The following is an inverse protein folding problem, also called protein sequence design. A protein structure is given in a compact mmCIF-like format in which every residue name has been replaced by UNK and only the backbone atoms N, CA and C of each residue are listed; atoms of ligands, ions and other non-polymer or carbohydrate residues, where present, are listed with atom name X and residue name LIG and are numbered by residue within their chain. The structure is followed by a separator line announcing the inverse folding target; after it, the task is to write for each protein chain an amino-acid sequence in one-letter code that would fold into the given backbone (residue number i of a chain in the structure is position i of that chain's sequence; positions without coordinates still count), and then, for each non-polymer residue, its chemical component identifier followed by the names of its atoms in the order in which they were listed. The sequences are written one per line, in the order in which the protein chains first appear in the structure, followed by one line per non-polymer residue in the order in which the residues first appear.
data_IF_168738909756
#
_entry.id   IF_168738909756
#
_cell.length_a   1.000
_cell.length_b   1.000
_cell.length_c   1.000
_cell.angle_alpha   90.00
_cell.angle_beta   90.00
_cell.angle_gamma   90.00
#
_symmetry.space_group_name_H-M   'P 1'
#
loop_
_entity.id
_entity.type
_entity.pdbx_description
1 polymer ?
2 non-polymer ?
3 non-polymer ?
4 non-polymer ?
5 non-polymer ?
6 water ?
#
# COMPACT_ATOMS: atom_id res chain seq x y z
N UNK A 37 22.38 -6.51 -1.83
CA UNK A 37 22.91 -5.17 -1.58
C UNK A 37 22.08 -4.12 -2.33
N UNK A 38 22.02 -2.92 -1.76
CA UNK A 38 21.19 -1.83 -2.26
C UNK A 38 22.10 -0.73 -2.79
N UNK A 39 21.76 -0.06 -3.90
CA UNK A 39 22.62 0.99 -4.41
C UNK A 39 22.75 2.11 -3.41
N UNK A 40 23.91 2.80 -3.38
CA UNK A 40 24.12 3.82 -2.34
C UNK A 40 23.06 4.92 -2.31
N UNK A 41 22.54 5.34 -3.47
CA UNK A 41 21.55 6.41 -3.48
C UNK A 41 20.21 5.98 -2.90
N UNK A 42 19.96 4.68 -2.78
CA UNK A 42 18.71 4.16 -2.22
C UNK A 42 18.93 3.44 -0.89
N UNK A 43 20.18 3.31 -0.45
CA UNK A 43 20.51 2.52 0.72
C UNK A 43 20.20 3.28 1.99
N UNK A 44 19.63 2.57 2.97
CA UNK A 44 19.26 3.16 4.26
C UNK A 44 19.91 2.30 5.34
N UNK A 45 21.12 2.66 5.77
CA UNK A 45 21.82 1.84 6.77
C UNK A 45 21.02 1.54 8.02
N UNK A 46 20.15 2.46 8.48
CA UNK A 46 19.41 2.20 9.70
C UNK A 46 18.39 1.07 9.50
N UNK A 47 17.77 1.00 8.32
CA UNK A 47 16.88 -0.14 8.03
C UNK A 47 17.67 -1.44 8.07
N UNK A 48 18.80 -1.48 7.36
CA UNK A 48 19.56 -2.72 7.27
C UNK A 48 20.09 -3.17 8.63
N UNK A 49 20.40 -2.22 9.52
CA UNK A 49 21.03 -2.56 10.79
C UNK A 49 20.02 -2.80 11.91
N UNK A 50 18.93 -2.02 11.91
CA UNK A 50 18.05 -1.96 13.06
C UNK A 50 16.63 -2.42 12.78
N UNK A 51 16.27 -2.72 11.52
CA UNK A 51 14.95 -3.22 11.16
C UNK A 51 15.10 -4.56 10.44
N UNK A 52 15.50 -5.61 11.15
CA UNK A 52 15.69 -6.91 10.47
C UNK A 52 14.40 -7.42 9.85
N UNK A 53 14.54 -7.97 8.65
CA UNK A 53 13.42 -8.45 7.86
C UNK A 53 12.75 -9.65 8.55
N UNK A 54 11.42 -9.72 8.40
CA UNK A 54 10.64 -10.84 8.89
C UNK A 54 9.80 -11.41 7.76
N UNK A 55 9.45 -12.68 7.87
CA UNK A 55 8.62 -13.33 6.85
C UNK A 55 7.65 -14.28 7.51
N UNK A 56 6.37 -14.10 7.18
CA UNK A 56 5.29 -14.94 7.70
C UNK A 56 5.45 -16.38 7.18
N UNK A 57 5.23 -17.38 8.03
CA UNK A 57 5.42 -18.79 7.60
C UNK A 57 4.49 -19.24 6.49
N UNK A 58 3.38 -18.54 6.26
CA UNK A 58 2.46 -18.92 5.20
C UNK A 58 2.93 -18.47 3.82
N UNK A 59 4.03 -17.72 3.73
CA UNK A 59 4.37 -17.09 2.45
C UNK A 59 4.46 -18.04 1.26
N UNK A 60 5.06 -19.24 1.35
CA UNK A 60 5.10 -20.12 0.16
C UNK A 60 3.74 -20.44 -0.41
N UNK A 61 2.76 -20.75 0.45
CA UNK A 61 1.39 -20.99 -0.02
C UNK A 61 0.74 -19.69 -0.48
N UNK A 62 1.00 -18.59 0.24
CA UNK A 62 0.46 -17.30 -0.14
C UNK A 62 0.88 -16.92 -1.56
N UNK A 63 2.16 -17.12 -1.87
CA UNK A 63 2.67 -16.76 -3.19
C UNK A 63 1.85 -17.40 -4.30
N UNK A 64 1.64 -18.72 -4.21
CA UNK A 64 0.92 -19.43 -5.27
C UNK A 64 -0.57 -19.13 -5.23
N UNK A 65 -1.17 -19.05 -4.04
CA UNK A 65 -2.61 -18.85 -3.95
C UNK A 65 -3.02 -17.49 -4.54
N UNK A 66 -2.22 -16.44 -4.30
CA UNK A 66 -2.54 -15.15 -4.89
C UNK A 66 -2.30 -15.16 -6.40
N UNK A 67 -1.26 -15.87 -6.85
CA UNK A 67 -1.02 -15.99 -8.28
C UNK A 67 -2.18 -16.67 -8.99
N UNK A 68 -2.65 -17.79 -8.41
CA UNK A 68 -3.80 -18.51 -8.97
C UNK A 68 -5.08 -17.67 -8.92
N UNK A 69 -5.24 -16.86 -7.85
CA UNK A 69 -6.38 -15.97 -7.75
C UNK A 69 -6.36 -14.92 -8.86
N UNK A 70 -5.19 -14.31 -9.11
CA UNK A 70 -5.08 -13.36 -10.23
C UNK A 70 -5.45 -14.04 -11.54
N UNK A 71 -5.06 -15.31 -11.70
CA UNK A 71 -5.39 -16.06 -12.89
C UNK A 71 -6.89 -16.31 -12.99
N UNK A 72 -7.51 -16.83 -11.93
CA UNK A 72 -8.90 -17.26 -12.00
C UNK A 72 -9.86 -16.08 -12.04
N UNK A 73 -9.53 -14.99 -11.36
CA UNK A 73 -10.33 -13.78 -11.44
C UNK A 73 -10.05 -12.97 -12.70
N UNK A 74 -9.12 -13.40 -13.54
CA UNK A 74 -8.80 -12.74 -14.80
C UNK A 74 -8.40 -11.29 -14.58
N UNK A 75 -7.62 -11.05 -13.53
CA UNK A 75 -7.20 -9.70 -13.21
C UNK A 75 -6.00 -9.26 -14.04
N UNK A 76 -5.20 -10.21 -14.52
CA UNK A 76 -4.12 -9.95 -15.45
C UNK A 76 -4.16 -11.05 -16.49
N UNK A 77 -3.73 -10.77 -17.73
CA UNK A 77 -3.68 -11.81 -18.75
C UNK A 77 -2.89 -13.02 -18.27
N UNK A 78 -3.35 -14.21 -18.66
CA UNK A 78 -2.79 -15.45 -18.14
C UNK A 78 -1.29 -15.53 -18.38
N UNK A 79 -0.83 -15.12 -19.56
CA UNK A 79 0.60 -15.20 -19.85
C UNK A 79 1.41 -14.21 -19.03
N UNK A 80 0.83 -13.05 -18.69
CA UNK A 80 1.53 -12.10 -17.85
C UNK A 80 1.58 -12.57 -16.40
N UNK A 81 0.52 -13.22 -15.93
CA UNK A 81 0.54 -13.83 -14.60
C UNK A 81 1.68 -14.83 -14.51
N UNK A 82 1.79 -15.71 -15.52
CA UNK A 82 2.78 -16.78 -15.46
C UNK A 82 4.20 -16.23 -15.57
N UNK A 83 4.41 -15.21 -16.40
CA UNK A 83 5.77 -14.70 -16.60
C UNK A 83 6.22 -13.78 -15.48
N UNK A 84 5.30 -13.01 -14.89
CA UNK A 84 5.69 -11.87 -14.07
C UNK A 84 5.20 -11.89 -12.63
N UNK A 85 4.14 -12.65 -12.31
CA UNK A 85 3.48 -12.50 -11.00
C UNK A 85 4.43 -12.74 -9.84
N UNK A 86 5.14 -13.88 -9.85
CA UNK A 86 6.06 -14.16 -8.74
C UNK A 86 7.15 -13.11 -8.65
N UNK A 87 7.69 -12.69 -9.79
CA UNK A 87 8.74 -11.67 -9.82
C UNK A 87 8.29 -10.30 -9.34
N UNK A 88 6.97 -10.05 -9.34
CA UNK A 88 6.46 -8.76 -8.88
C UNK A 88 6.52 -8.62 -7.35
N UNK A 89 6.52 -9.76 -6.64
CA UNK A 89 6.78 -9.81 -5.20
C UNK A 89 5.67 -9.20 -4.36
N UNK A 90 4.43 -9.15 -4.88
CA UNK A 90 3.34 -8.53 -4.12
C UNK A 90 3.03 -9.30 -2.85
N UNK A 91 3.07 -10.63 -2.89
CA UNK A 91 2.81 -11.39 -1.67
C UNK A 91 3.97 -11.31 -0.68
N UNK A 92 5.22 -11.23 -1.17
CA UNK A 92 6.37 -11.06 -0.27
C UNK A 92 6.21 -9.77 0.54
N UNK A 93 5.73 -8.72 -0.11
CA UNK A 93 5.55 -7.43 0.55
C UNK A 93 4.57 -7.54 1.70
N UNK A 94 3.46 -8.26 1.50
CA UNK A 94 2.49 -8.34 2.58
C UNK A 94 2.91 -9.36 3.65
N UNK A 95 3.61 -10.43 3.23
CA UNK A 95 4.06 -11.44 4.18
C UNK A 95 5.22 -10.95 5.06
N UNK A 96 5.88 -9.86 4.66
CA UNK A 96 6.88 -9.24 5.47
C UNK A 96 6.35 -8.15 6.36
N UNK A 97 5.04 -7.91 6.34
CA UNK A 97 4.39 -6.80 7.01
C UNK A 97 3.48 -7.30 8.13
N UNK A 98 2.44 -8.08 7.80
CA UNK A 98 1.41 -8.48 8.76
C UNK A 98 1.77 -9.80 9.44
N UNK A 99 2.87 -9.76 10.18
CA UNK A 99 3.30 -10.95 10.90
C UNK A 99 2.29 -11.30 11.98
N UNK A 100 2.13 -12.60 12.22
CA UNK A 100 1.16 -13.10 13.17
C UNK A 100 -0.26 -13.22 12.68
N UNK A 101 -0.56 -12.75 11.46
CA UNK A 101 -1.92 -12.79 10.94
C UNK A 101 -2.35 -14.25 10.74
N UNK A 102 -3.62 -14.57 11.00
CA UNK A 102 -4.14 -15.88 10.59
C UNK A 102 -3.95 -16.03 9.09
N UNK A 103 -3.68 -17.27 8.66
CA UNK A 103 -3.39 -17.52 7.26
C UNK A 103 -4.49 -16.96 6.36
N UNK A 104 -5.76 -17.15 6.75
CA UNK A 104 -6.85 -16.69 5.89
C UNK A 104 -6.95 -15.18 5.85
N UNK A 105 -6.59 -14.51 6.95
CA UNK A 105 -6.53 -13.05 6.96
C UNK A 105 -5.45 -12.55 6.01
N UNK A 106 -4.24 -13.11 6.12
CA UNK A 106 -3.15 -12.74 5.23
C UNK A 106 -3.51 -13.02 3.77
N UNK A 107 -4.21 -14.12 3.51
CA UNK A 107 -4.59 -14.41 2.13
C UNK A 107 -5.53 -13.35 1.58
N UNK A 108 -6.52 -12.94 2.37
CA UNK A 108 -7.41 -11.87 1.91
C UNK A 108 -6.66 -10.57 1.72
N UNK A 109 -5.74 -10.25 2.63
CA UNK A 109 -4.92 -9.04 2.51
C UNK A 109 -4.05 -9.08 1.26
N UNK A 110 -3.41 -10.23 1.00
CA UNK A 110 -2.52 -10.34 -0.16
C UNK A 110 -3.29 -10.25 -1.47
N UNK A 111 -4.48 -10.86 -1.52
CA UNK A 111 -5.29 -10.77 -2.73
C UNK A 111 -5.71 -9.32 -2.95
N UNK A 112 -6.18 -8.66 -1.89
CA UNK A 112 -6.54 -7.24 -1.96
C UNK A 112 -5.36 -6.38 -2.41
N UNK A 113 -4.17 -6.65 -1.85
CA UNK A 113 -2.99 -5.87 -2.20
C UNK A 113 -2.58 -6.08 -3.64
N UNK A 114 -2.59 -7.34 -4.11
CA UNK A 114 -2.33 -7.60 -5.53
C UNK A 114 -3.38 -6.91 -6.40
N UNK A 115 -4.65 -6.96 -5.99
CA UNK A 115 -5.70 -6.23 -6.70
C UNK A 115 -5.35 -4.74 -6.77
N UNK A 116 -4.87 -4.19 -5.66
CA UNK A 116 -4.56 -2.76 -5.60
C UNK A 116 -3.50 -2.38 -6.63
N UNK A 117 -2.45 -3.21 -6.78
CA UNK A 117 -1.46 -2.94 -7.81
C UNK A 117 -2.08 -2.97 -9.20
N UNK A 118 -2.92 -3.98 -9.47
CA UNK A 118 -3.59 -4.07 -10.77
C UNK A 118 -4.47 -2.86 -11.00
N UNK A 119 -5.16 -2.38 -9.96
CA UNK A 119 -5.97 -1.17 -10.08
C UNK A 119 -5.10 0.04 -10.41
N UNK A 120 -3.95 0.17 -9.77
CA UNK A 120 -3.01 1.23 -10.11
C UNK A 120 -2.60 1.16 -11.58
N UNK A 121 -2.43 -0.05 -12.11
CA UNK A 121 -2.10 -0.21 -13.53
C UNK A 121 -3.27 0.17 -14.43
N UNK A 122 -4.49 -0.24 -14.07
CA UNK A 122 -5.66 0.09 -14.87
C UNK A 122 -5.89 1.59 -14.89
N UNK A 123 -5.76 2.23 -13.73
CA UNK A 123 -5.87 3.69 -13.63
C UNK A 123 -4.86 4.37 -14.55
N UNK A 124 -3.61 3.90 -14.52
CA UNK A 124 -2.56 4.43 -15.41
C UNK A 124 -2.95 4.27 -16.88
N UNK A 125 -3.35 3.07 -17.28
CA UNK A 125 -3.71 2.81 -18.67
C UNK A 125 -4.94 3.60 -19.11
N UNK A 126 -5.90 3.84 -18.20
CA UNK A 126 -7.06 4.66 -18.55
C UNK A 126 -6.64 6.10 -18.79
N UNK A 127 -5.69 6.60 -18.02
CA UNK A 127 -5.17 7.95 -18.23
C UNK A 127 -4.40 8.03 -19.54
N UNK A 128 -3.49 7.08 -19.78
CA UNK A 128 -2.63 7.15 -20.96
C UNK A 128 -3.46 7.09 -22.24
N UNK A 129 -4.54 6.31 -22.23
CA UNK A 129 -5.40 6.14 -23.39
C UNK A 129 -6.63 7.03 -23.35
N UNK A 130 -6.70 7.97 -22.41
CA UNK A 130 -7.78 8.95 -22.37
C UNK A 130 -9.16 8.36 -22.18
N UNK A 131 -9.27 7.23 -21.48
CA UNK A 131 -10.56 6.55 -21.29
C UNK A 131 -11.28 7.10 -20.06
N UNK A 132 -11.61 8.41 -20.13
CA UNK A 132 -12.25 9.08 -19.01
C UNK A 132 -13.58 8.44 -18.64
N UNK A 133 -14.36 8.02 -19.64
CA UNK A 133 -15.63 7.37 -19.35
C UNK A 133 -15.45 6.03 -18.67
N UNK A 134 -14.52 5.21 -19.17
CA UNK A 134 -14.28 3.91 -18.55
C UNK A 134 -13.84 4.07 -17.11
N UNK A 135 -12.98 5.05 -16.83
CA UNK A 135 -12.54 5.28 -15.47
C UNK A 135 -13.69 5.73 -14.57
N UNK A 136 -14.50 6.67 -15.06
CA UNK A 136 -15.61 7.17 -14.25
C UNK A 136 -16.58 6.06 -13.87
N UNK A 137 -16.87 5.16 -14.80
CA UNK A 137 -17.77 4.06 -14.47
C UNK A 137 -17.12 3.07 -13.50
N UNK A 138 -15.83 2.77 -13.70
CA UNK A 138 -15.12 1.92 -12.74
C UNK A 138 -15.12 2.55 -11.35
N UNK A 139 -14.86 3.86 -11.26
CA UNK A 139 -14.86 4.55 -9.99
C UNK A 139 -16.22 4.42 -9.30
N UNK A 140 -17.31 4.57 -10.06
CA UNK A 140 -18.63 4.43 -9.46
C UNK A 140 -18.91 3.02 -8.96
N UNK A 141 -18.48 2.01 -9.73
CA UNK A 141 -18.73 0.62 -9.34
C UNK A 141 -17.94 0.26 -8.09
N UNK A 142 -16.70 0.75 -7.97
CA UNK A 142 -15.90 0.44 -6.80
C UNK A 142 -16.51 1.04 -5.54
N UNK A 143 -17.06 2.25 -5.65
CA UNK A 143 -17.75 2.84 -4.51
C UNK A 143 -18.92 1.98 -4.09
N UNK A 144 -19.74 1.53 -5.05
CA UNK A 144 -20.89 0.70 -4.70
C UNK A 144 -20.45 -0.66 -4.18
N UNK A 145 -19.45 -1.29 -4.81
CA UNK A 145 -19.02 -2.62 -4.39
C UNK A 145 -18.32 -2.59 -3.04
N UNK A 146 -17.70 -1.47 -2.70
CA UNK A 146 -17.09 -1.34 -1.39
C UNK A 146 -18.15 -1.38 -0.28
N UNK A 147 -19.29 -0.74 -0.51
CA UNK A 147 -20.34 -0.74 0.52
C UNK A 147 -21.08 -2.07 0.60
N UNK A 148 -21.23 -2.78 -0.52
CA UNK A 148 -21.92 -4.06 -0.56
C UNK A 148 -21.14 -5.02 -1.43
N UNK A 149 -20.04 -5.57 -0.91
CA UNK A 149 -19.21 -6.44 -1.75
C UNK A 149 -19.89 -7.74 -2.16
N UNK A 150 -20.71 -8.32 -1.29
CA UNK A 150 -21.41 -9.55 -1.66
C UNK A 150 -22.20 -9.41 -2.95
N UNK A 151 -22.88 -8.27 -3.13
CA UNK A 151 -23.68 -8.07 -4.33
C UNK A 151 -22.86 -8.04 -5.61
N UNK A 152 -21.55 -7.82 -5.54
CA UNK A 152 -20.72 -7.62 -6.72
C UNK A 152 -19.70 -8.74 -6.93
N UNK A 153 -19.87 -9.88 -6.25
CA UNK A 153 -18.91 -10.97 -6.34
C UNK A 153 -18.84 -11.58 -7.73
N UNK A 154 -19.89 -11.40 -8.53
CA UNK A 154 -19.94 -11.98 -9.87
C UNK A 154 -20.22 -10.91 -10.91
N UNK A 155 -19.71 -9.70 -10.67
CA UNK A 155 -19.92 -8.62 -11.62
C UNK A 155 -19.17 -8.88 -12.92
N UNK A 156 -19.77 -8.43 -14.03
CA UNK A 156 -19.18 -8.63 -15.36
C UNK A 156 -17.81 -7.98 -15.48
N UNK A 157 -17.57 -6.88 -14.76
CA UNK A 157 -16.27 -6.25 -14.73
C UNK A 157 -15.37 -7.07 -13.79
N UNK A 158 -14.36 -7.74 -14.35
CA UNK A 158 -13.54 -8.63 -13.54
C UNK A 158 -12.73 -7.87 -12.50
N UNK A 159 -12.32 -6.64 -12.79
CA UNK A 159 -11.60 -5.86 -11.79
C UNK A 159 -12.51 -5.53 -10.61
N UNK A 160 -13.79 -5.27 -10.88
CA UNK A 160 -14.76 -5.04 -9.81
C UNK A 160 -15.06 -6.33 -9.04
N UNK A 161 -15.24 -7.44 -9.76
CA UNK A 161 -15.52 -8.71 -9.09
C UNK A 161 -14.36 -9.15 -8.22
N UNK A 162 -13.12 -8.96 -8.70
CA UNK A 162 -11.96 -9.30 -7.88
C UNK A 162 -11.87 -8.44 -6.63
N UNK A 163 -12.05 -7.13 -6.79
CA UNK A 163 -12.16 -6.22 -5.65
C UNK A 163 -13.18 -6.74 -4.65
N UNK A 164 -14.39 -7.04 -5.12
CA UNK A 164 -15.47 -7.43 -4.23
C UNK A 164 -15.16 -8.73 -3.50
N UNK A 165 -14.48 -9.67 -4.17
CA UNK A 165 -14.16 -10.94 -3.53
C UNK A 165 -13.18 -10.75 -2.38
N UNK A 166 -12.14 -9.94 -2.58
CA UNK A 166 -11.20 -9.71 -1.48
C UNK A 166 -11.85 -8.90 -0.36
N UNK A 167 -12.65 -7.89 -0.71
CA UNK A 167 -13.28 -7.05 0.31
C UNK A 167 -14.31 -7.84 1.11
N UNK A 168 -15.12 -8.68 0.44
CA UNK A 168 -16.09 -9.48 1.19
C UNK A 168 -15.40 -10.33 2.24
N UNK A 169 -14.24 -10.90 1.89
CA UNK A 169 -13.52 -11.74 2.84
C UNK A 169 -12.96 -10.92 3.99
N UNK A 170 -12.39 -9.74 3.68
CA UNK A 170 -11.89 -8.85 4.73
C UNK A 170 -13.00 -8.46 5.70
N UNK A 171 -14.24 -8.34 5.21
CA UNK A 171 -15.39 -7.95 6.04
C UNK A 171 -15.89 -9.08 6.93
N UNK A 172 -15.27 -10.26 6.89
CA UNK A 172 -15.76 -11.39 7.66
C UNK A 172 -14.96 -11.65 8.93
N UNK A 173 -13.97 -10.83 9.25
CA UNK A 173 -13.06 -11.12 10.34
C UNK A 173 -13.39 -10.39 11.64
N UNK A 174 -13.88 -9.15 11.54
CA UNK A 174 -14.13 -8.29 12.69
C UNK A 174 -15.56 -7.78 12.63
N UNK A 175 -16.03 -7.14 13.71
CA UNK A 175 -17.40 -6.61 13.69
C UNK A 175 -17.60 -5.58 12.59
N UNK A 176 -18.88 -5.39 12.23
CA UNK A 176 -19.26 -4.50 11.13
C UNK A 176 -18.78 -3.07 11.34
N UNK A 177 -18.50 -2.66 12.58
CA UNK A 177 -17.96 -1.33 12.83
C UNK A 177 -16.60 -1.17 12.14
N UNK A 178 -15.77 -2.21 12.14
CA UNK A 178 -14.50 -2.13 11.45
C UNK A 178 -14.71 -2.06 9.94
N UNK A 179 -15.64 -2.87 9.41
CA UNK A 179 -15.94 -2.83 7.99
C UNK A 179 -16.34 -1.42 7.55
N UNK A 180 -17.16 -0.74 8.35
CA UNK A 180 -17.61 0.60 8.00
C UNK A 180 -16.45 1.59 7.96
N UNK A 181 -15.48 1.42 8.86
CA UNK A 181 -14.29 2.28 8.87
C UNK A 181 -13.41 2.01 7.66
N UNK A 182 -13.15 0.74 7.35
CA UNK A 182 -12.43 0.40 6.12
C UNK A 182 -13.10 1.04 4.92
N UNK A 183 -14.42 0.95 4.86
CA UNK A 183 -15.14 1.51 3.71
C UNK A 183 -15.00 3.02 3.65
N UNK A 184 -15.21 3.72 4.78
CA UNK A 184 -15.00 5.15 4.84
C UNK A 184 -13.62 5.51 4.28
N UNK A 185 -12.59 4.80 4.75
CA UNK A 185 -11.24 5.11 4.30
C UNK A 185 -11.05 4.86 2.80
N UNK A 186 -11.59 3.75 2.29
CA UNK A 186 -11.37 3.45 0.87
C UNK A 186 -12.22 4.30 -0.08
N UNK A 187 -13.41 4.76 0.35
CA UNK A 187 -14.13 5.72 -0.47
C UNK A 187 -13.25 6.93 -0.73
N UNK A 188 -12.50 7.34 0.29
CA UNK A 188 -11.60 8.48 0.15
C UNK A 188 -10.43 8.15 -0.80
N UNK A 189 -9.89 6.93 -0.72
CA UNK A 189 -8.81 6.53 -1.63
C UNK A 189 -9.28 6.58 -3.09
N UNK A 190 -10.48 6.06 -3.36
CA UNK A 190 -11.01 6.09 -4.72
C UNK A 190 -11.05 7.52 -5.23
N UNK A 191 -11.50 8.44 -4.38
CA UNK A 191 -11.61 9.82 -4.81
C UNK A 191 -10.23 10.47 -4.98
N UNK A 192 -9.23 10.04 -4.20
CA UNK A 192 -7.87 10.51 -4.45
C UNK A 192 -7.38 10.01 -5.82
N UNK A 193 -7.67 8.76 -6.17
CA UNK A 193 -7.31 8.29 -7.50
C UNK A 193 -8.02 9.11 -8.57
N UNK A 194 -9.27 9.52 -8.32
CA UNK A 194 -9.95 10.37 -9.29
C UNK A 194 -9.26 11.72 -9.41
N UNK A 195 -8.81 12.28 -8.29
CA UNK A 195 -8.06 13.54 -8.36
C UNK A 195 -6.78 13.35 -9.18
N UNK A 196 -6.11 12.21 -9.03
CA UNK A 196 -4.92 11.94 -9.82
C UNK A 196 -5.24 11.86 -11.30
N UNK A 197 -6.38 11.25 -11.65
CA UNK A 197 -6.82 11.22 -13.03
C UNK A 197 -6.98 12.64 -13.57
N UNK A 198 -7.62 13.51 -12.78
CA UNK A 198 -7.80 14.91 -13.18
C UNK A 198 -6.45 15.60 -13.36
N UNK A 199 -5.53 15.42 -12.42
CA UNK A 199 -4.23 16.08 -12.52
C UNK A 199 -3.49 15.66 -13.77
N UNK A 200 -3.43 14.34 -14.02
CA UNK A 200 -2.62 13.84 -15.13
C UNK A 200 -3.22 14.19 -16.48
N UNK A 201 -4.55 14.11 -16.62
CA UNK A 201 -5.16 14.50 -17.88
C UNK A 201 -5.05 15.99 -18.14
N UNK A 202 -4.85 16.81 -17.11
CA UNK A 202 -4.65 18.24 -17.29
C UNK A 202 -3.19 18.65 -17.25
N UNK A 203 -2.28 17.74 -16.92
CA UNK A 203 -0.87 18.10 -16.82
C UNK A 203 -0.55 18.89 -15.57
N UNK A 204 -1.25 18.64 -14.48
CA UNK A 204 -1.07 19.37 -13.23
C UNK A 204 -0.15 18.54 -12.34
N UNK A 205 0.97 19.13 -11.93
CA UNK A 205 1.83 18.57 -10.90
C UNK A 205 1.46 19.26 -9.59
N UNK A 206 0.99 18.52 -8.58
CA UNK A 206 0.62 19.18 -7.31
C UNK A 206 1.83 19.83 -6.64
N UNK A 207 1.58 20.90 -5.89
CA UNK A 207 2.59 21.43 -5.00
C UNK A 207 3.05 20.40 -4.00
N UNK A 208 4.21 20.66 -3.38
CA UNK A 208 4.79 19.73 -2.41
C UNK A 208 3.81 19.42 -1.27
N UNK A 209 3.24 20.46 -0.66
CA UNK A 209 2.37 20.25 0.49
C UNK A 209 1.05 19.63 0.07
N UNK A 210 0.49 20.09 -1.05
CA UNK A 210 -0.71 19.47 -1.62
C UNK A 210 -0.46 18.00 -1.90
N UNK A 211 0.72 17.69 -2.46
CA UNK A 211 1.06 16.30 -2.75
C UNK A 211 1.14 15.46 -1.48
N UNK A 212 1.77 15.99 -0.43
CA UNK A 212 1.94 15.19 0.79
C UNK A 212 0.58 14.83 1.40
N UNK A 213 -0.40 15.74 1.31
CA UNK A 213 -1.74 15.43 1.79
C UNK A 213 -2.41 14.37 0.90
N UNK A 214 -2.32 14.55 -0.42
CA UNK A 214 -2.92 13.58 -1.35
C UNK A 214 -2.29 12.21 -1.21
N UNK A 215 -0.99 12.14 -0.93
CA UNK A 215 -0.25 10.89 -0.91
C UNK A 215 -0.66 9.98 0.24
N UNK A 216 -1.15 10.55 1.36
CA UNK A 216 -1.73 9.73 2.43
C UNK A 216 -2.97 8.99 1.97
N UNK A 217 -3.62 9.48 0.92
CA UNK A 217 -4.79 8.83 0.34
C UNK A 217 -4.45 7.89 -0.83
N UNK A 218 -3.63 8.34 -1.79
CA UNK A 218 -3.32 7.47 -2.93
C UNK A 218 -2.49 6.26 -2.53
N UNK A 219 -1.61 6.41 -1.51
CA UNK A 219 -0.92 5.25 -0.94
C UNK A 219 -1.83 4.42 -0.02
N UNK A 220 -2.99 4.95 0.40
CA UNK A 220 -3.94 4.23 1.25
C UNK A 220 -3.38 3.97 2.66
N UNK A 221 -2.68 4.98 3.21
CA UNK A 221 -2.12 4.91 4.57
C UNK A 221 -3.08 4.28 5.56
N UNK A 222 -4.34 4.74 5.54
CA UNK A 222 -5.27 4.37 6.60
C UNK A 222 -5.88 3.00 6.38
N UNK A 223 -5.86 2.52 5.14
CA UNK A 223 -6.28 1.15 4.85
C UNK A 223 -5.26 0.16 5.40
N UNK A 224 -3.96 0.37 5.11
CA UNK A 224 -2.94 -0.52 5.68
C UNK A 224 -2.96 -0.46 7.20
N UNK A 225 -3.24 0.72 7.76
CA UNK A 225 -3.36 0.84 9.20
C UNK A 225 -4.57 0.08 9.73
N UNK A 226 -5.72 0.20 9.06
CA UNK A 226 -6.91 -0.58 9.47
C UNK A 226 -6.61 -2.07 9.46
N UNK A 227 -5.87 -2.54 8.45
CA UNK A 227 -5.63 -3.97 8.28
C UNK A 227 -4.73 -4.57 9.35
N UNK A 228 -4.03 -3.73 10.14
CA UNK A 228 -3.28 -4.24 11.29
C UNK A 228 -4.21 -5.01 12.22
N UNK A 229 -5.46 -4.59 12.29
CA UNK A 229 -6.37 -5.05 13.33
C UNK A 229 -6.90 -6.46 13.10
N UNK A 230 -7.42 -6.82 11.91
CA UNK A 230 -7.74 -8.25 11.71
C UNK A 230 -6.49 -9.12 11.76
N UNK A 231 -5.32 -8.56 11.44
CA UNK A 231 -4.08 -9.33 11.52
C UNK A 231 -3.73 -9.70 12.95
N UNK A 232 -4.08 -8.87 13.94
CA UNK A 232 -3.86 -9.22 15.33
C UNK A 232 -5.14 -9.68 16.04
N UNK A 233 -6.25 -9.78 15.31
CA UNK A 233 -7.45 -10.39 15.84
C UNK A 233 -8.28 -9.52 16.77
N UNK A 234 -8.19 -8.20 16.65
CA UNK A 234 -8.85 -7.32 17.61
C UNK A 234 -9.17 -6.00 16.94
N UNK A 235 -10.43 -5.61 16.94
CA UNK A 235 -10.80 -4.27 16.52
C UNK A 235 -10.44 -3.31 17.66
N UNK A 236 -9.59 -2.31 17.36
CA UNK A 236 -9.23 -1.40 18.45
C UNK A 236 -10.30 -0.32 18.65
N UNK A 237 -10.65 -0.02 19.89
CA UNK A 237 -11.56 1.11 20.15
C UNK A 237 -10.95 2.41 19.66
N UNK A 238 -11.83 3.38 19.34
CA UNK A 238 -11.36 4.67 18.84
C UNK A 238 -10.39 5.32 19.81
N UNK A 239 -10.67 5.24 21.11
CA UNK A 239 -9.79 5.87 22.09
C UNK A 239 -8.39 5.28 22.06
N UNK A 240 -8.26 4.00 21.69
CA UNK A 240 -6.94 3.39 21.64
C UNK A 240 -6.21 3.77 20.35
N UNK A 241 -6.85 3.56 19.20
CA UNK A 241 -6.15 3.81 17.94
C UNK A 241 -5.96 5.29 17.67
N UNK A 242 -6.74 6.16 18.31
CA UNK A 242 -6.54 7.59 18.15
C UNK A 242 -5.62 8.18 19.21
N UNK A 243 -5.08 7.36 20.10
CA UNK A 243 -4.06 7.83 21.02
C UNK A 243 -2.91 8.44 20.22
N UNK A 244 -2.37 9.58 20.66
CA UNK A 244 -1.34 10.26 19.84
C UNK A 244 -0.14 9.41 19.49
N UNK A 245 0.29 8.52 20.39
CA UNK A 245 1.46 7.69 20.08
C UNK A 245 1.13 6.62 19.04
N UNK A 246 -0.05 6.00 19.15
CA UNK A 246 -0.46 5.03 18.13
C UNK A 246 -0.61 5.71 16.78
N UNK A 247 -1.35 6.83 16.76
CA UNK A 247 -1.63 7.53 15.50
C UNK A 247 -0.36 7.99 14.83
N UNK A 248 0.57 8.56 15.60
CA UNK A 248 1.81 9.07 15.01
C UNK A 248 2.71 7.94 14.51
N UNK A 249 2.85 6.87 15.30
CA UNK A 249 3.60 5.72 14.81
C UNK A 249 2.98 5.14 13.54
N UNK A 250 1.64 5.08 13.48
CA UNK A 250 1.00 4.55 12.27
C UNK A 250 1.24 5.45 11.07
N UNK A 251 1.19 6.77 11.29
CA UNK A 251 1.43 7.71 10.20
C UNK A 251 2.85 7.60 9.67
N UNK A 252 3.85 7.55 10.56
CA UNK A 252 5.24 7.56 10.10
C UNK A 252 5.61 6.27 9.36
N UNK A 253 5.05 5.13 9.80
CA UNK A 253 5.24 3.89 9.06
C UNK A 253 4.78 4.03 7.61
N UNK A 254 3.65 4.70 7.39
CA UNK A 254 3.12 4.84 6.04
C UNK A 254 3.83 5.95 5.26
N UNK A 255 4.18 7.05 5.94
CA UNK A 255 4.94 8.09 5.23
C UNK A 255 6.24 7.52 4.70
N UNK A 256 6.91 6.70 5.50
CA UNK A 256 8.15 6.09 5.03
C UNK A 256 7.88 5.25 3.80
N UNK A 257 6.86 4.41 3.85
CA UNK A 257 6.59 3.51 2.75
C UNK A 257 6.26 4.28 1.47
N UNK A 258 5.41 5.30 1.58
CA UNK A 258 5.00 6.06 0.40
C UNK A 258 6.16 6.84 -0.19
N UNK A 259 6.95 7.50 0.67
CA UNK A 259 8.04 8.32 0.17
C UNK A 259 9.21 7.47 -0.28
N UNK A 260 9.43 6.30 0.34
CA UNK A 260 10.46 5.40 -0.18
C UNK A 260 10.03 4.86 -1.54
N UNK A 261 8.74 4.55 -1.71
CA UNK A 261 8.28 4.21 -3.05
C UNK A 261 8.55 5.37 -4.02
N UNK A 262 8.24 6.61 -3.61
CA UNK A 262 8.54 7.73 -4.51
C UNK A 262 10.00 7.71 -4.94
N UNK A 263 10.90 7.50 -3.97
CA UNK A 263 12.33 7.50 -4.28
C UNK A 263 12.68 6.42 -5.30
N UNK A 264 12.19 5.20 -5.08
CA UNK A 264 12.58 4.07 -5.93
C UNK A 264 11.77 4.00 -7.22
N UNK A 265 10.56 4.56 -7.24
CA UNK A 265 9.72 4.49 -8.43
C UNK A 265 9.84 5.72 -9.31
N UNK A 266 10.64 6.70 -8.89
CA UNK A 266 10.88 7.90 -9.70
C UNK A 266 11.29 7.58 -11.13
N UNK A 267 12.27 6.70 -11.39
CA UNK A 267 12.63 6.45 -12.80
C UNK A 267 11.51 5.90 -13.65
N UNK A 268 10.76 4.91 -13.16
CA UNK A 268 9.63 4.39 -13.92
C UNK A 268 8.55 5.44 -14.10
N UNK A 269 8.39 6.32 -13.11
CA UNK A 269 7.30 7.29 -13.16
C UNK A 269 7.62 8.45 -14.09
N UNK A 270 8.87 8.92 -14.09
CA UNK A 270 9.29 9.89 -15.10
C UNK A 270 9.09 9.31 -16.49
N UNK A 271 9.52 8.07 -16.68
CA UNK A 271 9.41 7.43 -17.99
C UNK A 271 7.96 7.26 -18.42
N UNK A 272 7.05 7.04 -17.48
CA UNK A 272 5.64 6.84 -17.82
C UNK A 272 4.74 8.05 -17.71
N UNK A 273 5.33 9.26 -17.66
CA UNK A 273 4.55 10.50 -17.57
C UNK A 273 3.67 10.58 -16.32
N UNK A 274 4.07 9.88 -15.26
CA UNK A 274 3.41 10.05 -13.97
C UNK A 274 3.81 11.38 -13.36
N UNK A 275 2.84 12.09 -12.77
CA UNK A 275 3.12 13.39 -12.15
C UNK A 275 3.13 13.33 -10.62
N UNK A 276 2.71 12.22 -10.02
CA UNK A 276 2.54 12.11 -8.58
C UNK A 276 3.76 11.41 -7.97
N UNK A 277 4.63 12.21 -7.37
CA UNK A 277 5.86 11.75 -6.77
C UNK A 277 6.48 12.94 -6.06
N UNK A 278 6.90 12.76 -4.81
CA UNK A 278 7.47 13.89 -4.06
C UNK A 278 8.65 14.51 -4.81
N UNK A 279 9.47 13.69 -5.46
CA UNK A 279 10.59 14.22 -6.24
C UNK A 279 10.13 15.09 -7.39
N UNK A 280 9.05 14.70 -8.08
CA UNK A 280 8.55 15.48 -9.20
C UNK A 280 7.97 16.80 -8.72
N UNK A 281 7.25 16.81 -7.60
CA UNK A 281 6.77 18.08 -7.05
C UNK A 281 7.93 18.99 -6.70
N UNK A 282 9.01 18.43 -6.15
CA UNK A 282 10.17 19.24 -5.76
C UNK A 282 10.85 19.84 -6.98
N UNK A 283 11.04 19.04 -8.03
CA UNK A 283 11.66 19.53 -9.26
C UNK A 283 10.80 20.62 -9.88
N UNK A 284 9.48 20.41 -9.90
CA UNK A 284 8.59 21.29 -10.64
C UNK A 284 8.41 22.63 -9.92
N UNK A 285 8.20 22.61 -8.61
CA UNK A 285 7.78 23.80 -7.88
C UNK A 285 8.88 24.44 -7.07
N UNK A 286 10.04 23.80 -6.92
CA UNK A 286 11.15 24.40 -6.19
C UNK A 286 12.46 24.37 -6.97
N UNK A 287 12.40 24.05 -8.27
CA UNK A 287 13.53 24.21 -9.19
C UNK A 287 14.73 23.35 -8.79
N UNK A 288 14.50 22.23 -8.11
CA UNK A 288 15.60 21.34 -7.80
C UNK A 288 15.98 20.53 -9.03
N UNK A 289 17.27 20.24 -9.15
CA UNK A 289 17.69 19.25 -10.13
C UNK A 289 17.26 17.87 -9.67
N UNK A 290 17.38 16.89 -10.59
CA UNK A 290 17.06 15.51 -10.24
C UNK A 290 17.92 15.02 -9.09
N UNK A 291 19.22 15.32 -9.13
CA UNK A 291 20.11 14.91 -8.04
C UNK A 291 19.71 15.57 -6.73
N UNK A 292 19.35 16.86 -6.77
CA UNK A 292 18.94 17.55 -5.54
C UNK A 292 17.64 16.99 -5.00
N UNK A 293 16.68 16.71 -5.89
CA UNK A 293 15.39 16.19 -5.46
C UNK A 293 15.52 14.81 -4.85
N UNK A 294 16.38 13.97 -5.43
CA UNK A 294 16.61 12.64 -4.88
C UNK A 294 17.21 12.72 -3.48
N UNK A 295 18.18 13.62 -3.29
CA UNK A 295 18.74 13.82 -1.97
C UNK A 295 17.72 14.30 -0.96
N UNK A 296 16.84 15.21 -1.39
CA UNK A 296 15.84 15.76 -0.48
C UNK A 296 14.81 14.70 -0.09
N UNK A 297 14.38 13.86 -1.05
CA UNK A 297 13.46 12.76 -0.72
C UNK A 297 14.13 11.77 0.22
N UNK A 298 15.37 11.39 -0.06
CA UNK A 298 16.06 10.46 0.82
C UNK A 298 16.16 10.99 2.24
N UNK A 299 16.45 12.28 2.39
CA UNK A 299 16.54 12.86 3.73
C UNK A 299 15.20 12.80 4.45
N UNK A 300 14.10 13.11 3.75
CA UNK A 300 12.78 13.00 4.37
C UNK A 300 12.45 11.57 4.77
N UNK A 301 12.83 10.60 3.92
CA UNK A 301 12.66 9.19 4.25
C UNK A 301 13.46 8.83 5.50
N UNK A 302 14.72 9.29 5.57
CA UNK A 302 15.57 9.00 6.72
C UNK A 302 14.96 9.54 8.00
N UNK A 303 14.39 10.74 7.95
CA UNK A 303 13.77 11.33 9.13
C UNK A 303 12.55 10.54 9.58
N UNK A 304 11.80 9.94 8.66
CA UNK A 304 10.67 9.12 9.09
C UNK A 304 11.13 7.99 9.99
N UNK A 305 12.29 7.41 9.69
CA UNK A 305 12.81 6.30 10.48
C UNK A 305 13.09 6.73 11.91
N UNK A 306 13.88 7.81 12.07
CA UNK A 306 14.30 8.21 13.41
C UNK A 306 13.17 8.87 14.18
N UNK A 307 12.23 9.51 13.48
CA UNK A 307 11.00 9.97 14.14
C UNK A 307 10.18 8.78 14.63
N UNK A 308 10.09 7.72 13.81
CA UNK A 308 9.35 6.53 14.22
C UNK A 308 9.99 5.88 15.44
N UNK A 309 11.32 5.79 15.48
CA UNK A 309 11.98 5.19 16.63
C UNK A 309 11.62 5.91 17.92
N UNK A 310 11.50 7.25 17.87
CA UNK A 310 11.11 7.98 19.07
C UNK A 310 9.68 7.68 19.49
N UNK A 311 8.74 7.73 18.54
CA UNK A 311 7.34 7.51 18.89
C UNK A 311 7.03 6.05 19.19
N UNK A 312 7.82 5.12 18.65
CA UNK A 312 7.64 3.71 18.96
C UNK A 312 7.79 3.47 20.47
N UNK A 313 8.76 4.12 21.10
CA UNK A 313 8.90 4.01 22.55
C UNK A 313 7.61 4.42 23.25
N UNK A 314 7.03 5.55 22.82
CA UNK A 314 5.79 6.04 23.41
C UNK A 314 4.63 5.08 23.15
N UNK A 315 4.59 4.48 21.94
CA UNK A 315 3.50 3.58 21.61
C UNK A 315 3.62 2.28 22.40
N UNK A 316 4.84 1.79 22.62
CA UNK A 316 5.01 0.60 23.43
C UNK A 316 4.79 0.89 24.91
N UNK A 317 5.11 2.10 25.38
CA UNK A 317 4.74 2.47 26.75
C UNK A 317 3.23 2.48 26.91
N UNK A 318 2.52 3.01 25.91
CA UNK A 318 1.07 2.99 25.92
C UNK A 318 0.54 1.55 25.96
N UNK A 319 1.14 0.67 25.16
CA UNK A 319 0.75 -0.74 25.21
C UNK A 319 0.86 -1.29 26.62
N UNK A 320 1.97 -1.00 27.31
CA UNK A 320 2.14 -1.49 28.68
C UNK A 320 1.05 -0.95 29.60
N UNK A 321 0.71 0.34 29.47
CA UNK A 321 -0.30 0.92 30.34
C UNK A 321 -1.68 0.31 30.12
N UNK A 322 -1.96 -0.18 28.90
CA UNK A 322 -3.25 -0.82 28.65
C UNK A 322 -3.39 -2.13 29.40
N UNK A 323 -2.26 -2.78 29.72
CA UNK A 323 -2.26 -4.02 30.48
C UNK A 323 -2.53 -3.67 31.94
N UNK A 324 -3.81 -3.49 32.25
CA UNK A 324 -4.23 -2.97 33.54
C UNK A 324 -4.61 -4.09 34.51
N UNK A 325 -4.24 -5.33 34.22
CA UNK A 325 -4.61 -6.46 35.03
C UNK A 325 -5.86 -7.18 34.59
N UNK A 326 -6.64 -6.60 33.68
CA UNK A 326 -7.86 -7.23 33.21
C UNK A 326 -7.60 -8.04 31.95
N UNK A 327 -8.52 -8.96 31.66
CA UNK A 327 -8.43 -9.76 30.45
C UNK A 327 -8.51 -8.88 29.22
N UNK A 328 -9.48 -7.96 29.21
CA UNK A 328 -9.62 -7.04 28.07
C UNK A 328 -8.38 -6.15 27.93
N UNK A 329 -7.84 -5.67 29.05
CA UNK A 329 -6.63 -4.86 28.98
C UNK A 329 -5.46 -5.64 28.39
N UNK A 330 -5.30 -6.89 28.80
CA UNK A 330 -4.26 -7.73 28.21
C UNK A 330 -4.46 -7.92 26.72
N UNK A 331 -5.71 -8.10 26.30
CA UNK A 331 -6.02 -8.24 24.87
C UNK A 331 -5.63 -6.98 24.10
N UNK A 332 -6.07 -5.81 24.59
CA UNK A 332 -5.76 -4.56 23.90
C UNK A 332 -4.27 -4.28 23.90
N UNK A 333 -3.60 -4.53 25.04
CA UNK A 333 -2.17 -4.32 25.14
C UNK A 333 -1.42 -5.18 24.13
N UNK A 334 -1.77 -6.48 24.07
CA UNK A 334 -1.13 -7.36 23.10
C UNK A 334 -1.42 -6.97 21.67
N UNK A 335 -2.64 -6.48 21.41
CA UNK A 335 -3.00 -6.08 20.06
C UNK A 335 -2.20 -4.86 19.61
N UNK A 336 -2.12 -3.86 20.49
CA UNK A 336 -1.32 -2.68 20.18
C UNK A 336 0.13 -3.06 19.96
N UNK A 337 0.68 -3.92 20.82
CA UNK A 337 2.06 -4.33 20.69
C UNK A 337 2.31 -5.01 19.35
N UNK A 338 1.40 -5.93 18.96
CA UNK A 338 1.54 -6.60 17.67
C UNK A 338 1.42 -5.61 16.51
N UNK A 339 0.49 -4.66 16.63
CA UNK A 339 0.29 -3.70 15.54
C UNK A 339 1.49 -2.78 15.40
N UNK A 340 2.03 -2.30 16.51
CA UNK A 340 3.22 -1.46 16.44
C UNK A 340 4.40 -2.24 15.89
N UNK A 341 4.51 -3.53 16.26
CA UNK A 341 5.56 -4.36 15.70
C UNK A 341 5.44 -4.49 14.20
N UNK A 342 4.21 -4.58 13.70
CA UNK A 342 4.01 -4.65 12.26
C UNK A 342 4.18 -3.30 11.57
N UNK A 343 3.85 -2.19 12.24
CA UNK A 343 4.23 -0.88 11.71
C UNK A 343 5.73 -0.81 11.45
N UNK A 344 6.52 -1.39 12.36
CA UNK A 344 7.96 -1.46 12.18
C UNK A 344 8.33 -2.41 11.06
N UNK A 345 7.64 -3.54 10.94
CA UNK A 345 7.96 -4.50 9.87
C UNK A 345 7.69 -3.90 8.50
N UNK A 346 6.77 -2.94 8.42
CA UNK A 346 6.47 -2.34 7.12
C UNK A 346 7.70 -1.65 6.56
N UNK A 347 8.53 -1.04 7.44
CA UNK A 347 9.73 -0.39 6.96
C UNK A 347 10.63 -1.36 6.20
N UNK A 348 10.95 -2.50 6.81
CA UNK A 348 11.86 -3.44 6.15
C UNK A 348 11.20 -4.13 4.97
N UNK A 349 9.91 -4.43 5.06
CA UNK A 349 9.27 -5.12 3.95
C UNK A 349 9.22 -4.25 2.71
N UNK A 350 8.85 -2.97 2.87
CA UNK A 350 8.83 -2.01 1.76
C UNK A 350 10.23 -1.75 1.22
N UNK A 351 11.22 -1.66 2.11
CA UNK A 351 12.59 -1.41 1.68
C UNK A 351 13.05 -2.49 0.70
N UNK A 352 12.97 -3.75 1.12
CA UNK A 352 13.50 -4.82 0.29
C UNK A 352 12.63 -5.10 -0.92
N UNK A 353 11.31 -4.90 -0.78
CA UNK A 353 10.40 -5.05 -1.91
C UNK A 353 10.84 -4.23 -3.11
N UNK A 354 11.27 -3.00 -2.87
CA UNK A 354 11.60 -2.13 -3.99
C UNK A 354 12.86 -2.55 -4.72
N UNK A 355 13.69 -3.37 -4.09
CA UNK A 355 14.90 -3.84 -4.77
C UNK A 355 14.74 -5.24 -5.32
N UNK A 356 13.68 -5.94 -4.92
CA UNK A 356 13.39 -7.28 -5.41
C UNK A 356 12.33 -7.32 -6.50
N UNK A 357 11.35 -6.41 -6.45
CA UNK A 357 10.21 -6.48 -7.35
C UNK A 357 10.57 -6.10 -8.78
N UNK A 358 10.08 -6.89 -9.73
CA UNK A 358 10.17 -6.52 -11.15
C UNK A 358 9.38 -5.28 -11.51
N UNK A 359 8.50 -4.81 -10.61
CA UNK A 359 7.67 -3.66 -10.93
C UNK A 359 8.48 -2.41 -11.25
N UNK A 360 9.66 -2.24 -10.65
CA UNK A 360 10.43 -1.01 -10.79
C UNK A 360 11.59 -1.10 -11.76
N UNK A 361 11.75 -2.22 -12.46
CA UNK A 361 12.96 -2.48 -13.26
C UNK A 361 12.85 -1.90 -14.67
N UNK A 362 12.73 -0.57 -14.73
CA UNK A 362 12.47 0.12 -15.98
C UNK A 362 13.58 -0.08 -17.01
N UNK A 363 14.82 -0.26 -16.55
CA UNK A 363 15.95 -0.43 -17.46
C UNK A 363 15.85 -1.70 -18.31
N UNK A 364 15.02 -2.65 -17.92
CA UNK A 364 14.92 -3.91 -18.65
C UNK A 364 13.81 -3.92 -19.68
N UNK A 365 13.04 -2.85 -19.80
CA UNK A 365 11.85 -2.85 -20.66
C UNK A 365 12.16 -2.36 -22.06
N UNK A 366 11.48 -2.98 -23.03
CA UNK A 366 11.59 -2.52 -24.42
C UNK A 366 11.07 -1.09 -24.56
N UNK A 367 10.01 -0.76 -23.81
CA UNK A 367 9.41 0.56 -23.84
C UNK A 367 9.32 1.01 -22.39
N UNK A 368 10.14 1.99 -22.02
CA UNK A 368 10.21 2.42 -20.63
C UNK A 368 8.91 3.03 -20.14
N UNK A 369 8.05 3.48 -21.06
CA UNK A 369 6.76 4.05 -20.70
C UNK A 369 5.64 3.02 -20.57
N UNK A 370 5.90 1.76 -20.92
CA UNK A 370 4.87 0.71 -20.87
C UNK A 370 5.46 -0.54 -20.21
N UNK A 371 5.24 -0.74 -18.92
CA UNK A 371 5.81 -1.90 -18.25
C UNK A 371 5.23 -3.17 -18.82
N UNK A 372 6.00 -4.27 -18.83
CA UNK A 372 5.53 -5.49 -19.51
C UNK A 372 4.40 -6.21 -18.80
N UNK A 373 4.22 -6.00 -17.50
CA UNK A 373 3.18 -6.63 -16.71
C UNK A 373 1.84 -5.92 -16.82
N UNK A 374 1.77 -4.82 -17.56
CA UNK A 374 0.56 -4.03 -17.72
C UNK A 374 -0.13 -4.44 -19.01
N UNK A 375 -1.46 -4.47 -18.99
CA UNK A 375 -2.25 -4.73 -20.19
C UNK A 375 -2.48 -3.40 -20.90
N UNK A 376 -1.88 -3.27 -22.08
CA UNK A 376 -1.89 -2.01 -22.81
C UNK A 376 -2.96 -2.01 -23.89
X LIG B 1 1.70 3.84 -9.82
X LIG C 1 -0.68 5.37 -8.35
X LIG D 1 5.32 5.21 -7.04
X LIG E 1 -10.20 7.69 11.64
X LIG E 1 -10.04 8.87 12.56
X LIG E 1 -9.04 6.73 11.76
X LIG E 1 -10.30 8.14 10.20
X LIG E 1 -11.48 7.06 12.15
X LIG F 1 3.21 2.60 -9.14
X LIG F 1 3.93 2.36 -7.87
X LIG F 1 5.10 3.30 -7.70
X LIG F 1 4.40 0.92 -7.82
X LIG F 1 2.67 2.67 -6.53
X LIG F 1 2.04 4.41 -6.65
X LIG F 1 3.24 5.34 -6.68
X LIG F 1 1.21 4.67 -5.43
X LIG F 1 1.23 4.55 -7.90
X LIG F 1 3.20 2.60 -5.22
X LIG F 1 1.54 1.67 -6.74
X LIG F 1 0.52 1.73 -5.61
X LIG F 1 0.35 0.35 -4.96
X LIG F 1 0.47 0.49 -3.45
X LIG F 1 1.65 -0.36 -2.98
X LIG F 1 1.61 -0.59 -1.55
X LIG G 1 -3.87 -2.87 -16.37
X LIG G 1 -2.95 -3.88 -16.67
X LIG G 1 -5.07 -3.00 -17.32
X LIG G 1 -5.31 -1.75 -17.91
X LIG G 1 -6.31 -3.44 -16.55
X LIG G 1 -6.03 -4.52 -15.72
X LIG H 1 -19.28 7.91 -21.32
X LIG H 1 -20.14 6.94 -20.78
X LIG H 1 -18.88 7.49 -22.73
X LIG H 1 -19.30 6.18 -22.95
X LIG H 1 -17.36 7.56 -22.85
X LIG H 1 -16.81 6.47 -22.17
X LIG I 1 11.52 -7.68 -15.84
X LIG I 1 11.35 -7.06 -17.09
X LIG I 1 10.47 -7.17 -14.86
X LIG I 1 10.48 -5.77 -14.83
X LIG I 1 9.07 -7.63 -15.25
X LIG I 1 8.18 -7.40 -14.19
X LIG J 1 2.30 -23.12 7.14
X LIG J 1 2.47 -24.44 7.55
X LIG J 1 1.28 -22.44 8.06
X LIG J 1 0.03 -22.41 7.42
X LIG J 1 1.71 -21.00 8.31
X LIG J 1 0.87 -20.42 9.27
#
# INVERSE_FOLDING_TARGET
MGSSHHHHHHSSGLVPRGSHMVHAFPHGTTATPTAIAVPPSLRLPVIEAAFPRQLHPYWPKLQETTRTWLLEKRLMPADKVEEYADGLCYTDLMAGYYLGAPDEVLQAIADYSAWFFVWDDRHDRDIVHGRAGAWRRLRGLLHTALDSPGDHLHHEDTLVAGFADSVRRLYAFLPATWNARFARHFHTVIEAYDREFHNRTRGIVPGVEEYLELRRLTFAHWIWTDLLEPSSGCELPDAVRKHPAYRRAALLSQEFAAWYNDLCSLPKEIAGDEVHNLGISLITHHSLTLEEAIGEVRRRVEECITEFLAVERDALRFADELADGTVRGKELSGAVRANVGNMRNWFSSVYWFHHESGRYMVDSWDDRSTPPYVNNEAAGEK
MG MG
MG MG
MG MG
SO4 S O1 O2 O3 O4
NRD OAK PAI OAL OAJ CAG PAM OAO OAP OAN OAH CAF CAE CAC CAB CAA NAD
GOL C1 O1 C2 O2 C3 O3
GOL C1 O1 C2 O2 C3 O3
GOL C1 O1 C2 O2 C3 O3
GOL C1 O1 C2 O2 C3 O3
#
